data_IF_493027768344
#
_entry.id   IF_493027768344
#
_cell.length_a   1.000
_cell.length_b   1.000
_cell.length_c   1.000
_cell.angle_alpha   90.00
_cell.angle_beta   90.00
_cell.angle_gamma   90.00
#
_symmetry.space_group_name_H-M   'P 1'
#
loop_
_entity.id
_entity.type
_entity.pdbx_description
1 polymer ?
#
# COMPACT_ATOMS: atom_id res chain seq x y z
N UNK A 1 12.93 -9.24 12.16
CA UNK A 1 14.22 -8.29 12.44
C UNK A 1 15.39 -8.63 11.65
N UNK A 2 16.30 -7.44 11.29
CA UNK A 2 17.29 -7.10 10.80
C UNK A 2 18.52 -7.45 11.43
N UNK A 3 18.70 -8.40 12.19
CA UNK A 3 20.24 -8.60 12.94
C UNK A 3 21.54 -8.72 11.85
N UNK A 4 22.43 -8.31 12.08
CA UNK A 4 23.41 -8.88 11.93
C UNK A 4 23.86 -10.53 11.01
N UNK A 5 22.99 -10.94 11.30
CA UNK A 5 23.01 -12.74 10.68
C UNK A 5 22.00 -12.95 9.59
N UNK A 6 21.26 -11.84 8.97
CA UNK A 6 20.50 -11.71 7.83
C UNK A 6 19.02 -11.96 8.70
N UNK A 7 17.54 -11.62 8.40
CA UNK A 7 16.33 -11.66 8.15
C UNK A 7 15.75 -13.15 8.49
N UNK A 8 15.14 -13.33 10.09
CA UNK A 8 14.84 -14.31 10.47
C UNK A 8 12.81 -14.27 9.85
N UNK A 9 12.33 -15.65 9.63
CA UNK A 9 10.68 -15.91 9.55
C UNK A 9 10.69 -16.59 10.46
N UNK A 10 9.27 -15.99 11.40
CA UNK A 10 8.96 -16.98 12.59
C UNK A 10 7.41 -17.85 11.89
N UNK A 11 7.54 -18.97 11.34
CA UNK A 11 6.54 -19.80 11.12
C UNK A 11 5.59 -20.04 12.19
N UNK A 12 4.63 -19.50 12.88
CA UNK A 12 3.99 -20.14 13.37
C UNK A 12 2.12 -20.81 13.38
N UNK A 13 1.91 -21.99 14.12
CA UNK A 13 0.48 -22.82 14.19
C UNK A 13 -0.51 -21.70 14.38
N UNK A 14 -1.41 -22.01 13.93
CA UNK A 14 -2.51 -21.31 14.83
C UNK A 14 -2.74 -21.28 16.21
N UNK A 15 -2.37 -22.32 17.07
CA UNK A 15 -1.95 -22.73 18.27
C UNK A 15 -1.01 -21.57 19.12
N UNK A 16 0.07 -20.94 18.12
CA UNK A 16 0.74 -19.77 18.40
C UNK A 16 2.50 -20.19 18.84
N UNK A 17 2.20 -21.69 17.88
CA UNK A 17 3.79 -21.95 19.06
C UNK A 17 3.88 -21.56 17.44
N UNK A 18 5.84 -21.03 17.71
CA UNK A 18 6.71 -20.60 16.35
C UNK A 18 7.69 -20.93 16.41
N UNK A 19 7.99 -21.42 15.14
CA UNK A 19 9.83 -21.73 14.68
C UNK A 19 9.88 -20.34 14.21
N UNK A 20 11.40 -20.28 14.14
CA UNK A 20 12.12 -19.27 13.27
C UNK A 20 12.87 -20.26 12.46
N UNK A 21 13.15 -19.50 10.96
CA UNK A 21 13.75 -20.03 10.22
C UNK A 21 14.22 -18.98 9.58
N UNK A 22 15.72 -19.03 9.16
CA UNK A 22 16.37 -17.70 8.41
C UNK A 22 15.87 -18.13 6.62
N UNK A 23 15.81 -16.78 6.01
CA UNK A 23 15.58 -16.66 4.62
C UNK A 23 16.66 -16.49 3.97
N UNK A 24 16.85 -17.21 3.05
CA UNK A 24 17.76 -17.23 1.80
C UNK A 24 17.27 -16.21 0.80
N UNK A 25 18.27 -15.77 0.45
CA UNK A 25 18.21 -14.57 -0.60
C UNK A 25 19.45 -15.56 -1.80
N UNK A 26 18.77 -14.79 -2.81
CA UNK A 26 19.81 -15.33 -4.39
C UNK A 26 20.59 -13.47 -4.68
N UNK A 27 21.76 -13.86 -4.29
CA UNK A 27 22.67 -12.02 -4.64
C UNK A 27 22.21 -11.94 -2.84
N UNK A 28 21.88 -12.10 -2.00
CA UNK A 28 22.39 -11.31 -0.46
C UNK A 28 21.78 -9.93 -0.47
N UNK A 29 22.37 -9.33 0.36
CA UNK A 29 22.09 -8.26 0.99
C UNK A 29 20.22 -8.09 2.11
N UNK A 30 20.03 -7.06 2.84
CA UNK A 30 19.64 -7.38 3.73
C UNK A 30 18.55 -7.03 3.36
N UNK A 31 17.02 -7.48 3.72
CA UNK A 31 15.66 -7.47 3.51
C UNK A 31 15.01 -6.90 4.78
N UNK A 32 14.39 -5.69 4.64
CA UNK A 32 13.26 -5.10 5.50
C UNK A 32 11.78 -4.86 5.00
N UNK A 33 10.98 -5.35 6.04
CA UNK A 33 9.25 -5.21 6.09
C UNK A 33 8.88 -6.07 4.47
N UNK A 34 9.48 -7.13 4.80
CA UNK A 34 8.90 -8.44 3.74
C UNK A 34 7.41 -8.53 3.84
N UNK A 35 7.14 -8.95 2.58
CA UNK A 35 5.42 -9.63 2.57
C UNK A 35 5.48 -10.26 1.56
N UNK A 36 4.40 -11.05 1.27
CA UNK A 36 4.54 -11.83 0.05
C UNK A 36 2.96 -11.57 -0.46
N UNK A 37 2.75 -11.45 -1.46
CA UNK A 37 1.84 -11.99 -2.45
C UNK A 37 1.84 -12.74 -3.72
N UNK A 38 0.41 -13.35 -3.77
CA UNK A 38 0.52 -14.53 -4.78
C UNK A 38 0.32 -13.75 -6.41
N UNK A 39 1.25 -13.78 -7.59
CA UNK A 39 1.01 -13.33 -8.57
C UNK A 39 0.71 -14.34 -9.60
N UNK A 40 0.10 -14.09 -11.02
CA UNK A 40 -0.10 -14.70 -11.81
C UNK A 40 1.36 -15.53 -12.23
N UNK A 41 2.27 -15.25 -12.03
CA UNK A 41 3.71 -16.14 -11.97
C UNK A 41 4.28 -16.97 -10.93
N UNK A 42 3.25 -16.50 -9.56
CA UNK A 42 3.79 -17.54 -8.46
C UNK A 42 3.86 -16.67 -7.23
N UNK A 43 4.35 -17.25 -6.52
CA UNK A 43 4.52 -16.24 -5.10
C UNK A 43 5.68 -15.23 -5.30
N UNK A 44 5.94 -14.29 -5.06
CA UNK A 44 6.39 -12.84 -5.20
C UNK A 44 6.76 -12.44 -3.52
N UNK A 45 7.74 -12.37 -3.45
CA UNK A 45 8.37 -11.25 -2.23
C UNK A 45 8.53 -9.54 -2.61
N UNK A 46 8.15 -9.26 -1.69
CA UNK A 46 8.36 -7.70 -1.60
C UNK A 46 9.19 -7.06 -0.23
N UNK A 47 9.95 -6.49 -0.72
CA UNK A 47 10.61 -6.00 0.63
C UNK A 47 11.43 -4.50 0.20
N UNK A 48 11.86 -3.93 1.13
CA UNK A 48 12.85 -2.60 1.39
C UNK A 48 14.32 -3.32 1.43
N UNK A 49 14.90 -2.51 0.45
CA UNK A 49 16.39 -2.74 0.47
C UNK A 49 17.03 -1.48 0.32
N UNK A 50 18.32 -0.97 0.76
CA UNK A 50 18.96 0.20 0.39
C UNK A 50 19.64 -0.45 -0.59
N UNK A 51 19.70 0.21 -2.36
CA UNK A 51 20.43 0.13 -3.44
C UNK A 51 21.68 0.20 -2.39
N UNK A 52 22.87 -0.42 -3.16
CA UNK A 52 24.81 -0.21 -2.65
C UNK A 52 25.10 0.97 -3.41
N UNK A 53 24.38 1.38 -4.96
CA UNK A 53 25.02 2.10 -6.06
C UNK A 53 24.55 3.63 -5.96
N UNK A 54 23.20 3.36 -5.49
CA UNK A 54 23.03 5.02 -5.13
C UNK A 54 22.49 5.36 -3.52
N UNK A 55 22.93 4.49 -2.80
CA UNK A 55 22.48 4.42 -1.50
C UNK A 55 20.81 4.90 -1.25
N UNK A 56 20.20 4.82 -1.71
CA UNK A 56 18.63 4.88 -1.79
C UNK A 56 17.49 3.79 -1.17
N UNK A 57 17.04 4.06 -0.06
CA UNK A 57 15.82 3.28 0.07
C UNK A 57 15.14 3.08 -1.26
N UNK A 58 14.98 1.71 -1.36
CA UNK A 58 13.59 1.62 -2.30
C UNK A 58 12.89 0.02 -1.99
N UNK A 59 11.73 -0.51 -2.65
CA UNK A 59 11.04 -1.10 -3.01
C UNK A 59 11.52 -2.43 -3.97
N UNK A 60 12.30 -3.81 -3.47
CA UNK A 60 12.34 -4.96 -4.17
C UNK A 60 11.51 -5.68 -4.39
N UNK A 61 11.23 -6.76 -5.37
CA UNK A 61 10.74 -7.74 -5.44
C UNK A 61 11.12 -9.05 -5.90
N UNK A 62 10.97 -10.30 -5.95
CA UNK A 62 11.75 -11.75 -6.07
C UNK A 62 10.93 -12.69 -6.41
N UNK A 63 11.24 -14.11 -7.07
CA UNK A 63 9.96 -14.95 -7.05
C UNK A 63 10.66 -15.57 -5.90
N UNK A 64 9.55 -16.44 -5.19
CA UNK A 64 9.57 -17.42 -3.80
C UNK A 64 10.30 -18.73 -4.66
N UNK A 65 11.21 -19.10 -4.16
CA UNK A 65 11.96 -20.49 -4.64
C UNK A 65 11.17 -21.87 -3.71
N UNK A 66 10.79 -21.59 -2.47
CA UNK A 66 10.00 -22.81 -2.57
C UNK A 66 8.93 -22.09 -1.63
N UNK A 67 7.61 -22.69 -1.68
CA UNK A 67 6.26 -22.97 -0.95
C UNK A 67 6.06 -21.83 0.22
N UNK A 68 6.87 -21.87 0.81
CA UNK A 68 6.65 -21.18 2.22
C UNK A 68 7.55 -19.54 1.78
N UNK A 69 8.11 -19.45 0.95
CA UNK A 69 8.74 -18.24 0.22
C UNK A 69 10.22 -17.77 1.34
N UNK A 70 10.57 -18.89 1.73
CA UNK A 70 11.83 -18.70 2.90
C UNK A 70 13.26 -18.50 2.05
N UNK A 71 12.76 -19.09 0.61
CA UNK A 71 14.09 -18.71 -0.06
C UNK A 71 13.17 -18.16 -1.06
N UNK A 72 14.00 -17.16 -1.47
CA UNK A 72 13.82 -16.47 -2.63
C UNK A 72 14.98 -15.98 -4.21
N UNK A 73 14.80 -15.62 -5.01
CA UNK A 73 15.42 -15.60 -5.98
C UNK A 73 16.29 -13.92 -6.43
N UNK A 74 16.44 -13.08 -7.40
CA UNK A 74 17.09 -12.50 -7.85
C UNK A 74 15.73 -11.81 -7.51
N UNK A 75 16.25 -10.38 -6.83
CA UNK A 75 15.84 -9.42 -6.46
C UNK A 75 15.77 -8.25 -7.68
N UNK A 76 14.48 -7.82 -8.55
CA UNK A 76 14.10 -6.81 -9.19
C UNK A 76 13.90 -5.27 -8.62
N UNK A 77 14.19 -4.30 -9.09
CA UNK A 77 13.77 -3.12 -8.63
C UNK A 77 11.99 -2.72 -8.95
N UNK A 78 10.86 -2.59 -7.84
CA UNK A 78 9.55 -2.77 -8.70
C UNK A 78 9.24 -1.06 -8.87
N UNK A 79 9.79 -0.14 -8.81
CA UNK A 79 10.00 1.25 -9.33
C UNK A 79 10.58 2.68 -8.62
N UNK A 80 11.03 2.95 -9.49
CA UNK A 80 11.69 4.47 -9.34
C UNK A 80 11.46 5.66 -8.86
N UNK A 81 9.63 5.29 -8.60
CA UNK A 81 9.10 6.17 -7.96
C UNK A 81 8.71 5.74 -6.47
N UNK A 82 9.10 4.62 -6.26
CA UNK A 82 9.68 4.45 -4.64
C UNK A 82 10.61 4.55 -4.03
N UNK A 83 12.20 5.51 -4.99
CA UNK A 83 12.85 5.88 -4.20
C UNK A 83 12.86 6.32 -3.32
N UNK A 84 13.54 6.58 -2.25
CA UNK A 84 13.62 7.96 -1.24
C UNK A 84 15.03 7.89 -0.82
N UNK A 85 15.37 8.60 -0.34
CA UNK A 85 16.49 8.93 0.76
C UNK A 85 17.02 8.19 1.84
N UNK A 86 18.11 7.11 2.12
CA UNK A 86 18.41 6.55 3.35
C UNK A 86 17.82 7.21 4.49
N UNK A 87 17.92 8.28 4.83
CA UNK A 87 17.88 8.44 5.99
C UNK A 87 16.26 8.93 6.33
N UNK A 88 15.40 8.90 5.21
CA UNK A 88 13.69 8.91 5.73
C UNK A 88 13.41 7.72 6.34
N UNK A 89 13.21 7.88 7.71
CA UNK A 89 13.03 6.34 8.90
C UNK A 89 11.38 6.03 8.19
N UNK A 90 10.38 7.18 8.18
CA UNK A 90 9.04 6.67 8.38
C UNK A 90 8.88 6.17 6.59
N UNK A 91 9.53 5.48 5.72
CA UNK A 91 8.98 4.82 4.57
C UNK A 91 9.12 3.83 4.47
N UNK A 92 8.31 3.15 3.51
CA UNK A 92 8.22 1.36 3.03
C UNK A 92 7.55 0.69 3.66
N UNK A 93 7.30 -0.17 3.85
CA UNK A 93 6.67 -1.33 4.55
C UNK A 93 5.44 -1.43 3.78
N UNK A 94 5.73 -2.14 2.54
CA UNK A 94 5.31 -2.64 1.50
C UNK A 94 4.24 -3.12 1.58
N UNK A 95 2.77 -3.37 1.30
CA UNK A 95 2.04 -4.31 2.03
C UNK A 95 1.35 -4.50 0.29
N UNK A 96 1.50 -5.57 -0.50
CA UNK A 96 1.47 -6.32 -1.82
C UNK A 96 -0.37 -7.13 -1.57
N UNK A 97 -1.39 -6.86 -2.35
CA UNK A 97 -2.48 -6.96 -2.54
C UNK A 97 -2.73 -7.59 -4.04
N UNK A 98 -3.21 -9.46 -4.24
CA UNK A 98 -3.94 -9.31 -5.28
C UNK A 98 -5.34 -8.84 -5.19
N UNK A 99 -5.55 -7.96 -6.52
CA UNK A 99 -6.78 -7.88 -7.17
C UNK A 99 -7.76 -8.71 -7.87
N UNK A 100 -8.96 -8.96 -8.03
CA UNK A 100 -9.86 -9.60 -8.71
C UNK A 100 -9.44 -10.15 -9.90
N UNK A 101 -9.29 -8.91 -10.69
CA UNK A 101 -8.84 -9.22 -11.74
C UNK A 101 -7.14 -9.84 -11.85
N UNK A 102 -6.40 -10.05 -11.11
CA UNK A 102 -4.97 -10.46 -10.76
C UNK A 102 -4.09 -9.75 -10.88
N UNK A 103 -4.20 -7.99 -10.96
CA UNK A 103 -3.32 -7.04 -10.96
C UNK A 103 -2.74 -7.06 -9.77
N UNK A 104 -2.02 -6.69 -9.08
CA UNK A 104 -0.66 -6.59 -7.68
C UNK A 104 -1.23 -4.83 -7.36
N UNK A 105 -1.52 -4.92 -6.22
CA UNK A 105 -1.37 -3.17 -5.65
C UNK A 105 -0.73 -3.54 -4.72
N UNK A 106 0.49 -2.52 -4.53
CA UNK A 106 1.08 -1.97 -3.16
C UNK A 106 0.73 -1.25 -2.21
N UNK A 107 0.33 -1.64 -1.28
CA UNK A 107 0.19 -0.05 -0.31
C UNK A 107 1.60 0.74 0.44
N UNK A 108 2.09 1.70 0.26
CA UNK A 108 3.50 2.35 0.96
C UNK A 108 3.44 3.04 1.65
N UNK A 109 4.32 3.41 2.61
CA UNK A 109 4.29 4.51 3.41
C UNK A 109 5.16 5.43 2.76
N UNK A 110 4.94 6.59 2.73
CA UNK A 110 5.63 8.26 2.22
C UNK A 110 5.26 9.05 3.06
N UNK A 111 6.67 9.47 3.75
CA UNK A 111 7.29 10.27 4.46
C UNK A 111 7.64 11.56 3.84
N UNK A 112 7.40 12.38 3.00
CA UNK A 112 8.09 13.93 2.80
C UNK A 112 9.04 14.61 3.75
N UNK A 113 8.74 14.68 4.95
CA UNK A 113 9.80 15.00 5.96
C UNK A 113 9.58 13.81 7.24
N UNK A 114 10.98 13.37 7.94
CA UNK A 114 11.02 12.26 9.28
C UNK A 114 10.17 13.32 9.87
N UNK A 115 9.41 12.29 10.82
CA UNK A 115 8.85 12.40 12.70
C UNK A 115 7.80 13.36 12.44
N UNK A 116 7.69 13.92 11.25
CA UNK A 116 6.63 15.10 11.51
C UNK A 116 4.94 15.08 11.26
N UNK A 117 4.62 13.77 11.67
CA UNK A 117 3.33 13.07 11.50
C UNK A 117 2.76 13.67 10.01
N UNK A 118 3.56 13.85 9.26
CA UNK A 118 2.65 14.02 7.49
C UNK A 118 3.06 12.42 6.98
N UNK A 119 3.25 11.21 7.52
CA UNK A 119 3.42 10.41 6.94
C UNK A 119 1.96 10.17 6.37
N UNK A 120 2.36 9.33 4.66
CA UNK A 120 0.59 9.06 4.06
C UNK A 120 0.89 7.90 3.52
N UNK A 121 -0.11 7.45 3.12
CA UNK A 121 -0.33 6.12 2.33
C UNK A 121 -0.71 6.23 0.93
N UNK A 122 0.39 5.85 0.01
CA UNK A 122 0.45 6.05 -1.45
C UNK A 122 -0.17 3.86 -1.76
N UNK A 123 -0.51 4.21 -3.28
CA UNK A 123 -0.77 2.80 -3.10
C UNK A 123 0.09 2.92 -5.06
N UNK A 124 0.12 1.74 -5.66
CA UNK A 124 1.15 1.25 -6.69
C UNK A 124 0.56 0.02 -7.23
N UNK A 125 0.13 0.18 -8.09
CA UNK A 125 -0.56 -1.27 -9.29
C UNK A 125 0.72 -1.39 -10.47
N UNK A 126 0.21 -3.20 -10.10
CA UNK A 126 1.29 -4.16 -11.18
C UNK A 126 0.36 -4.81 -11.96
N UNK A 127 0.41 -5.13 -12.95
CA UNK A 127 -0.31 -6.11 -14.21
C UNK A 127 0.60 -7.44 -14.10
N UNK A 128 1.58 -7.54 -13.43
CA UNK A 128 2.84 -8.44 -13.96
C UNK A 128 3.14 -8.81 -12.05
N UNK A 129 3.35 -8.20 -10.93
CA UNK A 129 3.26 -8.03 -10.03
C UNK A 129 5.44 -7.63 -9.69
N UNK A 130 5.83 -7.50 -10.74
CA UNK A 130 6.78 -6.71 -10.84
C UNK A 130 7.32 -5.49 -11.36
N UNK A 131 6.70 -4.45 -12.32
CA UNK A 131 7.28 -3.35 -12.58
C UNK A 131 5.70 -2.58 -12.18
N UNK A 132 5.73 -1.63 -11.23
CA UNK A 132 4.76 -0.66 -10.53
C UNK A 132 4.52 0.71 -11.05
N UNK A 133 3.40 1.22 -11.09
CA UNK A 133 3.57 2.44 -11.51
C UNK A 133 2.61 3.32 -10.05
N UNK A 134 2.99 4.08 -9.60
CA UNK A 134 2.06 5.19 -8.78
C UNK A 134 0.54 5.51 -9.34
N UNK A 135 -0.56 4.92 -8.59
CA UNK A 135 -1.71 5.26 -8.51
C UNK A 135 -2.35 6.91 -7.66
N UNK A 136 -2.78 7.35 -8.49
CA UNK A 136 -2.95 9.07 -8.40
C UNK A 136 -4.01 9.10 -6.66
N UNK A 137 -3.55 10.37 -6.09
CA UNK A 137 -3.74 10.45 -5.04
C UNK A 137 -3.21 9.49 -3.57
N UNK A 138 -3.34 9.95 -2.43
CA UNK A 138 -3.31 9.23 -0.91
C UNK A 138 -4.43 8.24 -0.59
N UNK A 139 -3.86 7.23 -0.09
CA UNK A 139 -5.02 6.54 0.37
C UNK A 139 -5.63 7.17 1.98
N UNK A 140 -4.75 7.48 2.63
CA UNK A 140 -4.71 8.24 4.06
C UNK A 140 -3.55 8.66 3.90
N UNK A 141 -3.66 9.41 4.95
CA UNK A 141 -2.80 11.08 5.29
C UNK A 141 -3.26 11.31 7.19
N UNK A 142 -2.21 11.95 7.50
CA UNK A 142 -1.89 12.22 9.23
C UNK A 142 -1.36 11.12 10.18
N UNK A 143 0.03 10.88 9.50
CA UNK A 143 0.93 10.17 10.26
C UNK A 143 0.57 8.44 10.48
N UNK A 144 0.04 7.90 9.80
CA UNK A 144 -0.08 6.65 9.57
C UNK A 144 0.83 6.04 9.24
N UNK A 145 1.42 4.56 9.45
CA UNK A 145 2.14 3.58 9.53
C UNK A 145 1.83 2.40 9.46
N UNK A 146 2.85 1.10 8.89
CA UNK A 146 2.79 -0.15 9.17
C UNK A 146 1.47 -0.53 8.30
N UNK A 147 1.00 -0.25 7.50
CA UNK A 147 -0.20 -0.57 7.02
C UNK A 147 -0.24 -2.38 6.63
N UNK A 148 -1.59 -2.80 7.20
CA UNK A 148 -2.16 -4.37 6.68
C UNK A 148 -2.75 -4.27 5.71
N UNK A 149 -3.24 -4.78 4.71
CA UNK A 149 -4.36 -5.01 3.99
C UNK A 149 -5.32 -6.11 3.92
N UNK A 150 -6.47 -6.31 4.23
CA UNK A 150 -7.06 -7.52 4.70
C UNK A 150 -7.88 -7.10 3.81
N UNK A 151 -8.26 -8.40 2.75
CA UNK A 151 -9.72 -8.36 2.02
C UNK A 151 -10.60 -9.49 2.78
N UNK A 152 -11.99 -8.72 3.09
CA UNK A 152 -12.35 -9.58 3.51
C UNK A 152 -13.64 -10.99 2.53
N UNK A 153 -13.99 -11.60 2.90
CA UNK A 153 -14.26 -12.56 2.33
C UNK A 153 -15.56 -12.24 1.53
N UNK A 154 -16.53 -11.59 2.25
CA UNK A 154 -17.43 -10.57 1.22
C UNK A 154 -17.03 -9.01 0.79
N UNK A 155 -15.78 -8.98 0.44
CA UNK A 155 -15.34 -8.41 -0.48
C UNK A 155 -15.09 -6.67 0.01
N UNK A 156 -15.21 -6.68 1.19
CA UNK A 156 -14.86 -5.37 1.93
C UNK A 156 -13.27 -5.47 1.92
N UNK A 157 -12.98 -4.59 1.84
CA UNK A 157 -11.35 -3.82 2.36
C UNK A 157 -11.09 -3.21 3.81
N UNK A 158 -10.11 -3.88 4.77
CA UNK A 158 -9.49 -3.67 5.94
C UNK A 158 -8.00 -3.08 5.64
N UNK A 159 -7.88 -1.51 6.11
CA UNK A 159 -6.72 -1.33 6.42
C UNK A 159 -6.70 -1.34 8.11
N UNK A 160 -5.35 -1.96 8.26
CA UNK A 160 -5.12 -2.01 10.05
C UNK A 160 -3.70 -1.64 9.90
N UNK A 161 -3.46 -0.41 10.54
CA UNK A 161 -1.99 0.55 10.93
C UNK A 161 -1.83 1.05 12.03
N UNK A 162 -0.86 1.44 12.54
CA UNK A 162 -0.21 1.98 13.23
C UNK A 162 0.03 3.25 12.98
N UNK A 163 0.02 4.18 14.17
CA UNK A 163 0.21 5.64 13.78
C UNK A 163 1.95 5.94 14.00
N UNK A 164 2.30 6.81 13.87
CA UNK A 164 3.77 7.20 14.02
C UNK A 164 3.88 7.91 15.56
N UNK A 165 2.99 7.97 16.50
CA UNK A 165 3.08 7.95 17.54
C UNK A 165 2.91 9.50 17.90
N UNK A 166 2.85 10.51 17.19
CA UNK A 166 2.66 12.08 17.08
C UNK A 166 2.17 12.42 18.44
N UNK A 167 1.54 11.86 18.97
CA UNK A 167 1.42 12.21 20.57
C UNK A 167 2.26 12.37 21.06
N UNK A 168 2.07 13.54 22.55
CA UNK A 168 2.69 13.43 23.45
C UNK A 168 3.72 12.24 24.20
N UNK A 169 2.94 11.25 24.24
CA UNK A 169 3.02 9.85 24.91
C UNK A 169 4.03 9.38 23.72
N UNK A 170 4.32 9.51 22.25
CA UNK A 170 4.50 8.89 21.43
C UNK A 170 4.81 7.60 21.43
N UNK A 171 3.81 6.63 22.08
CA UNK A 171 2.94 5.25 22.22
C UNK A 171 2.37 5.37 20.83
N UNK A 172 2.78 4.44 19.70
CA UNK A 172 2.06 4.00 18.66
C UNK A 172 0.75 3.42 18.91
N UNK A 173 -0.08 3.27 18.23
CA UNK A 173 -1.75 2.78 18.83
C UNK A 173 -2.16 1.84 17.73
N UNK A 174 -3.04 0.93 17.45
CA UNK A 174 -3.52 0.36 16.14
C UNK A 174 -4.82 1.05 15.79
N UNK A 175 -4.89 1.40 14.56
CA UNK A 175 -6.15 2.03 13.89
C UNK A 175 -6.45 1.11 12.68
N UNK A 176 -8.16 1.17 12.80
CA UNK A 176 -9.03 0.75 11.28
C UNK A 176 -9.64 1.97 10.88
N UNK A 177 -9.32 1.01 8.76
CA UNK A 177 -10.04 1.95 8.08
C UNK A 177 -10.61 1.27 7.35
N UNK A 178 -11.79 1.32 6.99
CA UNK A 178 -12.24 0.48 5.74
C UNK A 178 -12.78 1.10 4.66
N UNK A 179 -12.69 0.15 3.09
CA UNK A 179 -12.82 0.49 1.90
C UNK A 179 -14.37 -0.15 1.00
N UNK A 180 -14.34 0.08 0.06
CA UNK A 180 -15.39 -1.13 -0.34
C UNK A 180 -14.41 -1.19 -2.05
N UNK A 181 -13.20 0.01 -2.43
CA UNK A 181 -12.16 -0.69 -3.78
C UNK A 181 -11.13 -0.51 -3.35
N UNK A 182 -10.61 -0.15 -2.42
CA UNK A 182 -9.22 -0.53 -2.19
C UNK A 182 -8.68 0.92 -1.96
N UNK A 183 -9.59 2.22 -2.42
CA UNK A 183 -8.68 3.42 -3.23
C UNK A 183 -9.09 4.42 -2.40
N UNK A 184 -10.45 4.83 -1.89
CA UNK A 184 -10.82 5.33 -1.05
C UNK A 184 -11.41 4.93 0.21
N UNK A 185 -10.93 5.42 0.99
CA UNK A 185 -10.81 4.96 2.97
C UNK A 185 -11.33 5.66 4.04
N UNK A 186 -12.25 5.17 4.81
CA UNK A 186 -12.71 5.84 5.89
C UNK A 186 -11.58 6.46 6.74
N UNK A 187 -11.76 7.31 7.59
CA UNK A 187 -11.66 7.94 8.47
C UNK A 187 -11.20 6.71 9.45
N UNK A 188 -9.73 6.60 9.80
CA UNK A 188 -9.27 5.61 11.04
C UNK A 188 -10.11 6.08 11.80
N UNK A 189 -10.35 4.65 12.99
CA UNK A 189 -10.69 4.71 14.10
C UNK A 189 -9.99 3.80 14.95
N UNK A 190 -9.69 4.20 15.96
CA UNK A 190 -8.39 3.49 17.14
C UNK A 190 -9.06 1.89 17.57
N UNK A 191 -8.43 1.12 17.08
CA UNK A 191 -8.69 -0.09 17.75
C UNK A 191 -8.32 -0.42 19.22
N UNK A 192 -6.90 -0.53 19.59
CA UNK A 192 -6.29 -0.04 20.61
C UNK A 192 -6.13 1.63 21.23
N UNK A 193 -6.33 1.38 22.80
CA UNK A 193 -6.51 2.63 23.68
C UNK A 193 -4.69 2.98 24.14
N UNK A 194 -4.51 3.89 24.47
CA UNK A 194 -3.03 4.21 25.58
C UNK A 194 -2.53 3.22 26.18
N UNK A 195 -1.39 3.29 26.49
CA UNK A 195 -0.43 2.73 26.87
C UNK A 195 0.95 2.16 26.02
N UNK A 196 1.19 0.89 25.86
CA UNK A 196 2.84 0.39 24.92
C UNK A 196 2.84 0.54 24.05
N UNK A 197 3.36 0.93 23.10
CA UNK A 197 3.78 0.88 21.87
C UNK A 197 3.21 -0.29 21.21
N UNK A 198 1.97 -0.21 19.97
CA UNK A 198 1.58 -1.25 19.15
C UNK A 198 2.06 -1.19 17.64
N UNK A 199 2.90 -1.53 17.06
CA UNK A 199 2.86 -1.34 15.62
C UNK A 199 3.33 -3.08 14.53
N UNK A 200 3.92 -2.77 13.69
CA UNK A 200 3.88 -3.79 12.70
C UNK A 200 2.49 -5.05 12.69
N UNK A 201 1.07 -4.49 12.29
CA UNK A 201 0.38 -5.10 12.32
C UNK A 201 0.11 -5.97 11.17
N UNK A 202 -0.16 -7.22 11.38
CA UNK A 202 -0.45 -8.41 10.02
C UNK A 202 -1.52 -9.13 10.31
N UNK A 203 -2.42 -9.51 9.70
CA UNK A 203 -3.36 -10.82 9.75
C UNK A 203 -4.12 -11.41 8.62
N UNK A 204 -5.11 -12.12 9.03
CA UNK A 204 -6.11 -12.79 7.83
C UNK A 204 -7.06 -13.45 8.21
N UNK A 205 -8.04 -13.77 7.43
CA UNK A 205 -9.10 -14.06 8.22
C UNK A 205 -9.29 -15.05 8.00
N UNK A 206 -9.97 -15.66 9.30
CA UNK A 206 -10.31 -17.20 9.67
C UNK A 206 -11.38 -17.60 9.66
N UNK A 207 -12.37 -16.85 9.45
CA UNK A 207 -14.04 -17.19 9.10
C UNK A 207 -14.45 -15.78 8.90
N UNK A 208 -15.58 -15.89 8.13
CA UNK A 208 -16.48 -14.63 7.50
C UNK A 208 -16.42 -13.36 8.48
N UNK A 209 -15.74 -12.15 8.40
CA UNK A 209 -15.93 -11.02 8.70
C UNK A 209 -15.51 -11.37 10.59
N UNK A 210 -14.05 -12.18 10.33
CA UNK A 210 -13.49 -12.69 11.60
C UNK A 210 -11.95 -12.77 11.09
N UNK A 211 -11.46 -12.10 11.59
CA UNK A 211 -9.48 -12.14 11.75
C UNK A 211 -8.72 -12.39 12.43
N UNK A 212 -7.65 -13.02 12.57
CA UNK A 212 -6.77 -13.19 13.49
C UNK A 212 -5.70 -12.11 13.34
N UNK A 213 -5.27 -11.32 14.42
CA UNK A 213 -4.40 -10.01 13.92
C UNK A 213 -3.24 -10.25 14.76
N UNK A 214 -1.98 -10.40 14.08
CA UNK A 214 -0.96 -10.26 15.23
C UNK A 214 -0.08 -8.87 15.29
N UNK A 215 0.33 -8.13 16.26
CA UNK A 215 1.20 -7.36 16.02
C UNK A 215 1.96 -7.06 17.10
N UNK A 216 3.30 -6.22 16.94
CA UNK A 216 4.43 -6.05 17.97
C UNK A 216 3.60 -5.04 19.23
N UNK A 217 3.96 -5.72 20.48
CA UNK A 217 4.16 -4.57 21.68
C UNK A 217 5.66 -4.24 21.66
N UNK A 218 6.13 -2.73 21.94
CA UNK A 218 7.40 -2.53 22.58
C UNK A 218 7.61 -2.11 23.73
N UNK A 219 8.13 -3.08 24.25
CA UNK A 219 8.60 -3.03 25.82
C UNK A 219 9.72 -2.20 26.16
N UNK A 220 10.14 -2.32 27.58
CA UNK A 220 11.35 -1.67 27.71
C UNK A 220 12.84 -2.34 26.78
N UNK A 221 13.74 -1.60 26.87
CA UNK A 221 15.29 -1.58 26.21
C UNK A 221 14.97 -2.29 24.96
N UNK A 222 14.19 -1.36 24.31
CA UNK A 222 13.73 -1.66 22.86
C UNK A 222 13.59 -2.87 22.32
N UNK A 223 12.56 -4.07 23.37
CA UNK A 223 12.39 -5.02 23.70
C UNK A 223 10.52 -5.31 22.52
N UNK A 224 10.54 -5.98 21.93
CA UNK A 224 9.20 -6.42 21.38
C UNK A 224 8.94 -7.67 21.79
N UNK A 225 7.31 -8.16 21.86
CA UNK A 225 6.68 -9.26 21.76
C UNK A 225 5.57 -8.87 20.97
N UNK A 226 5.65 -10.49 20.22
CA UNK A 226 4.40 -10.21 19.01
C UNK A 226 3.29 -10.72 20.19
N UNK A 227 1.83 -10.39 20.13
CA UNK A 227 1.01 -10.49 20.60
C UNK A 227 -0.12 -10.54 19.36
N UNK A 228 -1.45 -11.79 19.73
CA UNK A 228 -2.38 -11.92 18.98
C UNK A 228 -3.76 -11.53 19.70
N UNK A 229 -4.59 -11.07 18.71
CA UNK A 229 -6.12 -10.46 18.79
C UNK A 229 -6.82 -11.62 17.79
N UNK A 230 -8.17 -11.58 18.23
CA UNK A 230 -9.36 -11.28 17.41
C UNK A 230 -9.77 -9.75 16.89
N UNK A 231 -9.71 -9.42 15.78
CA UNK A 231 -10.59 -8.25 15.32
C UNK A 231 -12.43 -9.18 14.71
N UNK A 232 -13.06 -8.91 15.26
CA UNK A 232 -14.46 -9.17 14.79
C UNK A 232 -15.29 -7.77 13.84
N UNK A 233 -15.38 -8.27 12.84
CA UNK A 233 -16.01 -6.91 11.67
C UNK A 233 -17.56 -7.04 12.15
N UNK A 234 -18.35 -6.38 12.41
CA UNK A 234 -20.40 -6.31 12.20
C UNK A 234 -20.62 -5.53 10.90
N UNK A 235 -20.95 -6.40 10.07
CA UNK A 235 -21.18 -6.47 9.11
C UNK A 235 -22.10 -5.02 8.95
N UNK A 236 -21.29 -4.22 8.17
CA UNK A 236 -21.92 -2.60 8.22
C UNK A 236 -23.18 -2.69 7.42
N UNK A 237 -24.40 -2.44 7.71
CA UNK A 237 -25.77 -2.59 6.74
C UNK A 237 -25.35 -1.61 5.53
N UNK A 238 -25.93 -2.44 4.50
CA UNK A 238 -25.64 -1.62 3.36
C UNK A 238 -26.80 -0.49 2.93
N UNK A 239 -25.71 0.46 3.21
CA UNK A 239 -26.71 1.72 3.78
C UNK A 239 -26.30 3.16 4.33
N UNK A 240 -25.02 2.79 5.14
CA UNK A 240 -24.81 3.95 6.04
C UNK A 240 -23.56 4.76 5.26
N UNK A 241 -23.42 4.41 3.81
CA UNK A 241 -22.32 5.30 3.02
C UNK A 241 -23.00 6.49 3.10
N UNK A 242 -22.88 7.80 3.69
CA UNK A 242 -22.82 8.95 3.79
C UNK A 242 -22.24 9.39 1.85
N UNK A 243 -22.89 9.28 1.17
CA UNK A 243 -22.60 9.74 -0.20
C UNK A 243 -22.30 11.27 0.04
N UNK A 244 -21.36 11.89 0.26
CA UNK A 244 -20.72 13.03 -0.02
C UNK A 244 -19.87 12.63 -1.60
N UNK A 245 -20.72 13.17 -2.50
CA UNK A 245 -20.33 13.10 -3.68
C UNK A 245 -18.96 13.05 -4.42
N UNK A 246 -17.89 12.39 -4.35
CA UNK A 246 -16.94 12.43 -4.56
C UNK A 246 -16.86 13.48 -6.03
N UNK A 247 -16.21 14.58 -5.64
CA UNK A 247 -16.12 15.47 -7.03
C UNK A 247 -15.72 14.43 -8.76
N UNK A 248 -17.13 14.54 -9.37
CA UNK A 248 -17.10 13.82 -10.63
C UNK A 248 -16.15 13.82 -11.19
N UNK A 249 -15.07 12.79 -11.39
CA UNK A 249 -13.63 13.50 -11.92
C UNK A 249 -14.12 13.84 -14.00
N UNK A 250 -14.18 14.81 -13.61
CA UNK A 250 -14.08 15.51 -14.70
C UNK A 250 -12.57 15.33 -15.79
N UNK A 251 -13.07 14.62 -16.60
CA UNK A 251 -12.09 14.41 -17.87
C UNK A 251 -11.81 15.81 -18.13
N UNK A 252 -10.27 16.17 -18.50
CA UNK A 252 -10.38 16.99 -18.87
C UNK A 252 -10.77 17.36 -20.33
N UNK A 253 -11.83 18.24 -20.21
CA UNK A 253 -12.43 18.73 -21.17
C UNK A 253 -11.31 19.36 -22.49
N UNK A 254 -11.04 18.17 -23.15
CA UNK A 254 -10.61 18.39 -24.12
C UNK A 254 -10.59 19.81 -25.30
N UNK A 255 -10.21 21.27 -25.08
CA UNK A 255 -10.33 22.23 -25.48
C UNK A 255 -10.73 21.84 -26.68
N UNK A 256 -12.14 21.95 -27.69
CA UNK A 256 -12.51 21.51 -28.66
C UNK A 256 -12.06 22.71 -29.79
N UNK A 257 -11.04 22.73 -30.42
CA UNK A 257 -10.48 23.85 -31.35
C UNK A 257 -11.72 24.38 -31.76
N UNK A 258 -12.05 25.24 -31.90
CA UNK A 258 -13.00 26.36 -32.86
C UNK A 258 -12.76 27.28 -33.60
N UNK A 259 -12.64 26.63 -35.24
CA UNK A 259 -11.90 27.30 -36.41
C UNK A 259 -13.25 28.18 -36.84
N UNK A 260 -12.22 29.21 -37.53
CA UNK A 260 -13.44 30.02 -38.48
C UNK A 260 -13.53 29.41 -39.56
N UNK A 261 -14.64 29.32 -40.36
CA UNK A 261 -14.61 29.04 -41.88
C UNK A 261 -15.62 29.90 -42.06
N UNK A 262 -14.95 30.44 -43.70
CA UNK A 262 -15.50 31.48 -44.96
C UNK A 262 -15.89 31.10 -45.53
N UNK A 263 -17.12 31.23 -46.59
CA UNK A 263 -17.51 31.42 -47.99
C UNK A 263 -18.05 32.44 -48.33
N UNK A 264 -17.92 33.15 -49.08
CA UNK A 264 -17.87 34.68 -49.22
C UNK A 264 -17.77 35.81 -48.49
N UNK A 265 -19.01 36.47 -48.51
CA UNK A 265 -18.86 37.40 -47.32
C UNK A 265 -19.26 36.74 -45.85
N UNK A 266 -20.11 34.76 -46.12
CA UNK A 266 -20.52 34.22 -45.00
C UNK A 266 -18.95 33.70 -43.70
N UNK A 267 -19.64 34.19 -42.23
CA UNK A 267 -18.45 33.34 -41.51
C UNK A 267 -19.01 32.59 -40.78
N UNK A 268 -18.55 31.92 -40.52
CA UNK A 268 -19.06 30.99 -39.13
C UNK A 268 -17.86 30.15 -38.33
N UNK A 269 -18.36 30.19 -37.35
CA UNK A 269 -17.11 29.39 -36.28
C UNK A 269 -17.81 28.14 -35.98
N UNK A 270 -17.09 27.05 -36.01
CA UNK A 270 -17.29 25.97 -36.41
C UNK A 270 -16.61 25.17 -34.91
N UNK A 271 -17.06 23.94 -34.10
CA UNK A 271 -16.38 23.40 -33.51
C UNK A 271 -15.76 21.82 -34.01
N UNK A 272 -13.93 21.78 -34.25
CA UNK A 272 -13.57 20.90 -35.30
C UNK A 272 -12.45 21.46 -35.81
N UNK A 273 -11.90 20.46 -37.05
CA UNK A 273 -10.31 20.84 -37.18
C UNK A 273 -10.48 21.23 -38.66
N UNK A 274 -11.76 20.78 -39.13
CA UNK A 274 -12.37 21.09 -40.44
C UNK A 274 -14.02 21.66 -41.00
N UNK A 275 -13.32 22.27 -42.10
CA UNK A 275 -14.71 22.89 -42.26
C UNK A 275 -15.80 22.65 -43.02
N UNK A 276 -17.24 22.76 -42.78
CA UNK A 276 -18.14 22.08 -43.68
C UNK A 276 -18.16 22.44 -45.12
N UNK A 277 -18.38 21.28 -46.00
CA UNK A 277 -18.32 21.56 -47.58
C UNK A 277 -18.69 23.17 -48.36
N UNK A 278 -17.84 23.62 -49.06
CA UNK A 278 -17.83 24.77 -49.26
C UNK A 278 -17.78 25.86 -48.89
N UNK A 279 -16.91 25.59 -47.68
CA UNK A 279 -16.11 27.08 -46.72
C UNK A 279 -14.92 26.48 -46.70
N UNK A 280 -14.03 27.52 -46.45
CA UNK A 280 -12.25 27.32 -45.92
C UNK A 280 -12.07 28.44 -45.02
N UNK A 281 -11.23 27.34 -44.31
CA UNK A 281 -10.53 27.89 -43.21
C UNK A 281 -9.78 28.96 -43.22
N UNK A 282 -9.92 29.71 -42.47
CA UNK A 282 -9.80 31.10 -42.06
C UNK A 282 -8.60 31.27 -41.40
#
# INVERSE_FOLDING_TARGET
SDGPSGTEVSLCTDAGVCTSERLTTTGGGPINDFAVAQTTSGLRAYFKRVEPQTSKQAVYSAPCLTADCLSIGAATLTSRDMEVSKDIRAWGVPDPVRLPDGRIRIYIVESPVEGNCTEKIASYISADGISFTKESGWRLEGGYVDTEILRAKDGEWLMILADIGCTASRNQKLFISTSTDGLTWSKPTALTGAGESKLDPTGYEVSTNVFRIYYSVGGANNTFVVKRATLRIKSIPAGSVGVTASPKATTPASKSKTITCVKGKTVRKVTGTTCPKGFTKK
#
